data_IF_295753257594
#
_entry.id   IF_295753257594
#
_cell.length_a   1.000
_cell.length_b   1.000
_cell.length_c   1.000
_cell.angle_alpha   90.00
_cell.angle_beta   90.00
_cell.angle_gamma   90.00
#
_symmetry.space_group_name_H-M   'P 1'
#
loop_
_entity.id
_entity.type
_entity.pdbx_description
1 polymer ?
#
# COMPACT_ATOMS: atom_id res chain seq x y z
N UNK A 1 -36.45 25.01 -1.41
CA UNK A 1 -35.19 24.30 -1.88
C UNK A 1 -35.11 23.26 -1.01
N UNK A 2 -35.09 22.04 -1.84
CA UNK A 2 -34.94 20.97 -1.65
C UNK A 2 -33.32 20.77 -1.27
N UNK A 3 -33.01 19.89 -0.01
CA UNK A 3 -32.01 19.60 0.42
C UNK A 3 -31.60 18.29 -0.40
N UNK A 4 -30.87 18.72 -1.78
CA UNK A 4 -30.46 17.27 -2.04
C UNK A 4 -29.30 16.60 -1.24
N UNK A 5 -30.20 15.40 -0.43
CA UNK A 5 -29.48 14.41 0.10
C UNK A 5 -28.63 13.73 -0.89
N UNK A 6 -26.75 14.43 -0.57
CA UNK A 6 -25.76 13.71 -1.44
C UNK A 6 -25.93 12.10 -1.26
N UNK A 7 -25.97 11.39 -2.24
CA UNK A 7 -26.17 10.06 -2.20
C UNK A 7 -25.07 9.90 -2.03
N UNK A 8 -24.55 9.13 -0.54
CA UNK A 8 -23.20 8.24 -0.95
C UNK A 8 -22.87 6.69 -2.02
N UNK A 9 -21.87 7.31 -2.95
CA UNK A 9 -21.53 6.57 -3.39
C UNK A 9 -21.43 5.04 -3.54
N UNK A 10 -21.48 3.89 -4.43
CA UNK A 10 -21.31 2.33 -4.11
C UNK A 10 -20.37 1.79 -5.17
N UNK A 11 -20.42 0.88 -4.62
CA UNK A 11 -20.15 -0.03 -5.49
C UNK A 11 -20.65 -1.08 -6.25
N UNK A 12 -20.42 -1.30 -7.19
CA UNK A 12 -21.62 -2.35 -8.22
C UNK A 12 -22.01 -3.47 -7.83
N UNK A 13 -21.16 -3.94 -6.92
CA UNK A 13 -21.04 -5.35 -5.96
C UNK A 13 -19.97 -5.49 -5.51
N UNK A 14 -19.96 -7.11 -5.19
CA UNK A 14 -19.07 -7.56 -4.54
C UNK A 14 -17.81 -7.29 -5.31
N UNK A 15 -17.82 -8.14 -6.44
CA UNK A 15 -16.43 -7.79 -7.22
C UNK A 15 -15.61 -6.70 -7.41
N UNK A 16 -16.65 -5.06 -7.52
CA UNK A 16 -16.26 -4.03 -7.68
C UNK A 16 -15.34 -3.65 -6.29
N UNK A 17 -16.06 -3.91 -4.91
CA UNK A 17 -15.40 -3.76 -3.53
C UNK A 17 -14.17 -4.41 -3.41
N UNK A 18 -14.23 -5.56 -3.78
CA UNK A 18 -13.21 -6.91 -3.81
C UNK A 18 -11.64 -6.15 -4.68
N UNK A 19 -11.77 -5.97 -5.70
CA UNK A 19 -11.10 -5.61 -6.32
C UNK A 19 -10.42 -4.12 -6.59
N UNK A 20 -11.37 -3.24 -6.12
CA UNK A 20 -11.05 -1.98 -5.65
C UNK A 20 -10.09 -1.96 -4.25
N UNK A 21 -10.21 -2.74 -3.04
CA UNK A 21 -10.34 -2.85 -1.85
C UNK A 21 -8.49 -3.58 -2.36
N UNK A 22 -8.62 -5.15 -3.07
CA UNK A 22 -7.05 -5.57 -3.31
C UNK A 22 -6.32 -4.62 -4.09
N UNK A 23 -6.85 -3.83 -5.00
CA UNK A 23 -5.97 -2.67 -5.69
C UNK A 23 -5.48 -1.84 -4.34
N UNK A 24 -6.00 -1.27 -3.44
CA UNK A 24 -5.82 -0.44 -2.64
C UNK A 24 -4.73 -1.49 -2.25
N UNK A 25 -4.63 -2.32 -1.38
CA UNK A 25 -3.61 -3.41 -0.87
C UNK A 25 -2.02 -3.55 -1.60
N UNK A 26 -2.65 -4.05 -3.42
CA UNK A 26 -1.76 -4.30 -3.88
C UNK A 26 -1.01 -3.31 -4.46
N UNK A 27 0.64 -3.06 -3.55
CA UNK A 27 0.97 -1.48 -4.21
C UNK A 27 2.30 -1.77 -4.22
N UNK A 28 3.02 -0.64 -4.35
CA UNK A 28 4.74 -1.00 -4.61
C UNK A 28 5.43 -1.23 -3.22
N UNK A 29 4.56 -1.21 -2.18
CA UNK A 29 5.30 -2.20 -1.16
C UNK A 29 5.30 -3.70 -0.97
N UNK A 30 4.25 -4.42 -1.84
CA UNK A 30 4.39 -5.66 -2.22
C UNK A 30 5.78 -5.82 -3.53
N UNK A 31 5.95 -4.95 -4.49
CA UNK A 31 7.20 -5.46 -4.74
C UNK A 31 8.02 -4.82 -4.87
N UNK A 32 8.48 -4.14 -3.90
CA UNK A 32 9.90 -3.78 -3.50
C UNK A 32 10.44 -4.16 -1.91
N UNK A 33 9.25 -3.41 -1.25
CA UNK A 33 9.58 -3.58 0.20
C UNK A 33 9.07 -5.19 0.89
N UNK A 34 8.50 -6.12 0.61
CA UNK A 34 8.23 -7.31 0.49
C UNK A 34 9.29 -7.87 0.46
N UNK A 35 9.86 -8.70 -1.14
CA UNK A 35 10.86 -9.21 -1.18
C UNK A 35 11.78 -8.95 -0.90
N UNK A 36 12.27 -7.15 -0.14
CA UNK A 36 14.08 -6.74 0.24
C UNK A 36 13.82 -7.20 1.58
N UNK A 37 12.86 -7.33 2.60
CA UNK A 37 12.37 -7.98 3.87
C UNK A 37 12.71 -9.40 4.08
N UNK A 38 12.08 -9.94 2.86
CA UNK A 38 11.90 -11.27 2.79
C UNK A 38 12.96 -12.03 2.76
N UNK A 39 14.07 -11.36 2.01
CA UNK A 39 15.54 -11.66 2.28
C UNK A 39 16.26 -10.97 3.43
N UNK A 40 16.43 -10.35 3.53
CA UNK A 40 17.04 -9.78 4.82
C UNK A 40 16.90 -10.38 6.01
N UNK A 41 15.41 -10.62 6.14
CA UNK A 41 15.02 -11.36 7.73
C UNK A 41 14.78 -12.77 7.31
N UNK A 42 15.29 -13.79 7.02
CA UNK A 42 15.12 -15.28 6.64
C UNK A 42 14.12 -15.89 5.89
N UNK A 43 14.15 -15.16 4.47
CA UNK A 43 13.58 -16.00 3.42
C UNK A 43 12.57 -16.71 4.02
N UNK A 44 12.20 -18.30 4.12
CA UNK A 44 10.85 -18.53 4.33
C UNK A 44 10.32 -18.86 5.65
N UNK A 45 11.12 -18.18 6.73
CA UNK A 45 10.56 -18.00 7.92
C UNK A 45 9.71 -16.70 8.16
N UNK A 46 10.36 -15.65 6.92
CA UNK A 46 9.67 -14.51 7.31
C UNK A 46 8.53 -14.81 6.29
N UNK A 47 8.25 -15.50 5.33
CA UNK A 47 6.80 -15.95 4.77
C UNK A 47 5.95 -16.14 5.69
N UNK A 48 6.29 -17.05 6.22
CA UNK A 48 5.19 -18.60 7.36
C UNK A 48 5.27 -17.21 8.48
N UNK A 49 5.79 -16.39 8.93
CA UNK A 49 4.86 -15.24 10.07
C UNK A 49 4.24 -14.34 9.25
N UNK A 50 4.59 -14.18 8.05
CA UNK A 50 3.44 -12.92 7.28
C UNK A 50 2.28 -13.41 7.10
N UNK A 51 2.16 -14.29 6.53
CA UNK A 51 1.04 -15.40 6.23
C UNK A 51 0.33 -15.45 7.48
N UNK A 52 0.88 -16.19 8.36
CA UNK A 52 0.21 -16.02 9.78
C UNK A 52 -0.34 -14.51 10.79
N UNK A 53 0.42 -13.20 10.49
CA UNK A 53 -0.14 -12.35 10.43
C UNK A 53 -0.84 -11.56 9.88
N UNK A 54 -0.78 -12.32 8.21
CA UNK A 54 -2.09 -11.85 7.72
C UNK A 54 -3.64 -12.14 7.92
N UNK A 55 -3.41 -13.86 8.26
CA UNK A 55 -4.47 -14.09 8.90
C UNK A 55 -4.96 -13.90 10.24
N UNK A 56 -4.30 -13.33 10.62
CA UNK A 56 -4.68 -12.78 12.04
C UNK A 56 -5.02 -11.23 12.09
N UNK A 57 -4.14 -10.54 12.21
CA UNK A 57 -3.71 -9.13 12.49
C UNK A 57 -4.24 -8.21 11.15
N UNK A 58 -4.10 -8.61 9.30
CA UNK A 58 -4.38 -8.22 8.94
C UNK A 58 -5.76 -8.54 8.65
N UNK A 59 -6.50 -9.77 8.47
CA UNK A 59 -7.69 -9.92 8.27
C UNK A 59 -8.84 -8.95 9.49
N UNK A 60 -8.03 -9.18 10.74
CA UNK A 60 -8.81 -8.71 12.05
C UNK A 60 -9.25 -6.74 11.44
N UNK A 61 -7.93 -6.12 11.42
CA UNK A 61 -8.05 -4.39 10.56
C UNK A 61 -8.90 -4.66 9.78
N UNK A 62 -8.78 -5.23 8.52
CA UNK A 62 -9.73 -5.33 7.33
C UNK A 62 -11.01 -5.34 7.51
N UNK A 63 -11.53 -5.99 8.41
CA UNK A 63 -12.91 -6.36 8.70
C UNK A 63 -13.64 -5.54 9.78
N UNK A 64 -12.66 -5.09 10.92
CA UNK A 64 -12.96 -3.79 11.39
C UNK A 64 -13.14 -2.62 10.94
N UNK A 65 -12.30 -1.56 10.00
CA UNK A 65 -12.50 -0.75 9.33
C UNK A 65 -13.44 -1.08 8.15
N UNK A 66 -13.66 -1.95 7.56
CA UNK A 66 -14.66 -2.10 6.52
C UNK A 66 -16.08 -1.95 7.24
N UNK A 67 -16.05 -2.64 8.52
CA UNK A 67 -17.27 -2.79 9.07
C UNK A 67 -18.36 -1.64 9.43
N UNK A 68 -16.98 -1.13 9.90
CA UNK A 68 -16.90 0.53 10.73
C UNK A 68 -17.77 1.24 9.42
N UNK A 69 -16.90 1.33 8.26
CA UNK A 69 -17.33 1.81 7.10
C UNK A 69 -18.74 1.98 6.91
N UNK A 70 -18.47 0.73 6.58
CA UNK A 70 -19.85 -0.06 6.02
C UNK A 70 -21.31 0.85 6.60
N UNK A 71 -21.42 0.46 8.52
CA UNK A 71 -22.62 0.65 9.33
C UNK A 71 -22.61 2.45 9.18
N UNK A 72 -21.41 3.46 9.32
CA UNK A 72 -21.74 4.62 9.41
C UNK A 72 -22.11 5.08 8.14
N UNK A 73 -21.69 4.88 6.45
CA UNK A 73 -21.63 5.27 5.79
C UNK A 73 -20.91 6.71 5.26
N UNK A 74 -20.49 6.84 6.38
CA UNK A 74 -19.32 7.89 6.04
C UNK A 74 -17.81 8.02 5.88
N UNK A 75 -16.67 9.14 5.14
CA UNK A 75 -15.37 8.82 5.34
C UNK A 75 -14.77 8.63 7.09
N UNK A 76 -13.31 8.57 7.29
CA UNK A 76 -12.67 8.47 8.48
C UNK A 76 -13.29 9.33 9.47
N UNK A 77 -13.38 10.78 9.63
CA UNK A 77 -13.50 12.00 10.55
C UNK A 77 -15.08 11.40 11.05
N UNK A 78 -16.15 11.48 9.60
CA UNK A 78 -17.70 11.39 10.17
C UNK A 78 -17.83 9.70 10.83
N UNK A 79 -17.21 8.33 10.24
CA UNK A 79 -17.36 7.51 11.21
C UNK A 79 -16.65 7.20 12.59
N UNK A 80 -15.80 7.83 12.84
CA UNK A 80 -15.23 8.07 14.10
C UNK A 80 -16.69 9.12 14.86
N UNK A 81 -16.88 10.46 14.55
CA UNK A 81 -17.88 11.08 15.21
C UNK A 81 -18.87 10.69 15.02
N UNK A 82 -19.57 9.10 14.57
CA UNK A 82 -20.54 8.70 14.69
C UNK A 82 -20.99 8.34 16.16
N UNK A 83 -20.35 7.41 17.05
CA UNK A 83 -20.51 7.47 18.44
C UNK A 83 -20.07 8.37 19.31
N UNK A 84 -19.93 9.61 19.12
CA UNK A 84 -19.61 10.52 20.49
C UNK A 84 -18.76 12.01 19.50
N UNK A 85 -19.43 12.43 20.23
CA UNK A 85 -18.49 14.22 20.61
C UNK A 85 -17.26 14.19 21.01
N UNK A 86 -16.82 13.44 21.31
CA UNK A 86 -15.31 13.32 22.09
C UNK A 86 -14.05 14.15 21.32
N UNK A 87 -13.34 14.71 21.81
CA UNK A 87 -12.16 15.42 21.08
C UNK A 87 -11.29 13.95 20.39
N UNK A 88 -11.06 13.50 21.39
CA UNK A 88 -9.74 11.85 21.09
C UNK A 88 -10.40 11.35 20.09
N UNK A 89 -11.82 11.08 19.90
CA UNK A 89 -12.49 9.99 18.82
C UNK A 89 -12.06 11.31 17.52
N UNK A 90 -12.60 12.28 17.27
CA UNK A 90 -12.55 13.47 16.12
C UNK A 90 -11.42 13.62 16.17
N UNK A 91 -9.93 13.76 17.06
CA UNK A 91 -8.35 13.22 16.34
C UNK A 91 -8.16 12.10 15.70
N UNK A 92 -8.44 10.85 16.34
CA UNK A 92 -8.46 9.58 15.69
C UNK A 92 -9.04 9.54 14.33
N UNK A 93 -9.87 10.35 14.24
CA UNK A 93 -11.00 10.20 12.73
C UNK A 93 -9.69 11.20 11.76
N UNK A 94 -9.28 12.22 12.01
CA UNK A 94 -8.44 12.89 11.26
C UNK A 94 -6.87 12.72 11.38
N UNK A 95 -7.30 11.72 12.35
CA UNK A 95 -5.28 11.20 11.71
C UNK A 95 -5.70 9.91 10.37
N UNK A 96 -6.28 9.39 10.72
CA UNK A 96 -6.97 8.27 9.78
C UNK A 96 -6.95 9.08 8.33
N UNK A 97 -7.84 10.53 8.41
CA UNK A 97 -8.09 11.26 7.24
C UNK A 97 -6.80 11.75 6.65
N UNK A 98 -5.95 12.64 7.59
CA UNK A 98 -4.78 12.91 7.15
C UNK A 98 -4.14 11.72 6.23
N UNK A 99 -3.92 10.91 6.77
CA UNK A 99 -2.63 10.17 6.15
C UNK A 99 -2.59 9.61 4.74
N UNK A 100 -3.80 9.61 4.09
CA UNK A 100 -3.86 9.42 2.57
C UNK A 100 -3.61 10.89 1.77
N UNK A 101 -3.90 11.94 1.92
CA UNK A 101 -3.59 13.20 1.98
C UNK A 101 -1.94 13.53 2.00
N UNK A 102 -1.58 12.97 2.99
CA UNK A 102 0.54 13.26 3.12
C UNK A 102 0.74 12.32 2.42
N UNK A 103 0.36 11.14 1.91
CA UNK A 103 0.58 10.02 1.04
C UNK A 103 0.75 10.35 -0.05
N UNK A 104 -0.46 10.13 -0.83
CA UNK A 104 -0.56 10.77 -1.72
C UNK A 104 0.43 11.43 -3.10
N UNK A 105 1.01 12.38 -2.36
CA UNK A 105 2.28 13.36 -2.97
C UNK A 105 3.18 12.75 -3.57
N UNK A 106 4.02 12.15 -2.28
CA UNK A 106 5.02 11.26 -2.27
C UNK A 106 5.07 9.78 -3.14
N UNK A 107 4.10 9.55 -3.36
CA UNK A 107 3.70 8.10 -3.98
C UNK A 107 3.18 8.63 -5.13
N UNK A 108 3.03 9.23 -5.55
CA UNK A 108 2.64 9.47 -7.09
C UNK A 108 4.21 10.38 -7.67
N UNK A 109 5.48 10.60 -6.78
CA UNK A 109 6.58 10.88 -7.20
C UNK A 109 6.85 9.39 -7.79
N UNK A 110 6.79 8.51 -7.02
CA UNK A 110 7.46 7.44 -7.26
C UNK A 110 6.64 6.20 -8.03
N UNK A 111 5.33 7.29 -8.53
CA UNK A 111 4.98 6.87 -9.37
C UNK A 111 5.53 7.39 -11.05
N UNK A 112 6.08 8.62 -11.10
CA UNK A 112 6.43 9.27 -12.19
C UNK A 112 7.44 8.45 -12.24
N UNK A 113 8.68 7.76 -11.32
CA UNK A 113 10.00 6.87 -11.68
C UNK A 113 9.40 6.04 -12.25
N UNK A 114 8.17 5.33 -11.86
CA UNK A 114 8.35 4.04 -12.90
C UNK A 114 7.62 4.51 -14.23
N UNK A 115 7.13 5.55 -14.46
CA UNK A 115 6.42 5.90 -15.93
C UNK A 115 8.17 5.86 -16.26
N UNK A 116 9.02 6.92 -16.24
CA UNK A 116 10.15 7.13 -16.58
C UNK A 116 11.39 5.98 -16.80
N UNK A 117 10.74 4.85 -16.05
CA UNK A 117 11.48 3.30 -16.61
C UNK A 117 10.86 2.62 -17.57
N UNK A 118 10.14 3.18 -17.40
CA UNK A 118 8.93 2.42 -18.19
C UNK A 118 9.04 3.00 -19.90
N UNK A 119 9.00 4.04 -19.90
CA UNK A 119 8.91 5.00 -21.13
C UNK A 119 10.56 4.46 -21.81
N UNK A 120 11.84 4.60 -20.80
CA UNK A 120 13.05 4.29 -21.17
C UNK A 120 13.28 2.89 -21.90
N UNK A 121 12.21 1.82 -20.98
CA UNK A 121 12.40 0.10 -21.58
C UNK A 121 11.39 0.08 -22.79
N UNK A 122 10.62 1.01 -23.03
CA UNK A 122 9.72 0.77 -24.68
C UNK A 122 10.64 1.35 -25.39
N UNK A 123 12.08 2.33 -25.19
CA UNK A 123 12.69 2.56 -26.41
C UNK A 123 13.87 1.74 -26.39
N UNK A 124 14.21 0.44 -25.87
CA UNK A 124 15.45 -0.18 -26.26
C UNK A 124 16.34 -0.12 -25.04
N UNK A 125 16.07 1.16 -24.12
CA UNK A 125 17.09 2.00 -23.18
C UNK A 125 17.79 0.97 -21.91
N UNK A 126 17.37 -0.87 -22.16
CA UNK A 126 17.55 -1.43 -20.78
C UNK A 126 18.63 -1.56 -20.01
N UNK A 127 19.94 -1.41 -20.92
CA UNK A 127 21.13 -0.82 -20.69
C UNK A 127 21.58 0.19 -19.92
N UNK A 128 21.02 1.66 -20.53
CA UNK A 128 20.93 2.86 -19.26
C UNK A 128 20.44 2.73 -18.37
N UNK A 129 19.50 1.88 -18.09
CA UNK A 129 18.56 1.82 -17.21
C UNK A 129 19.38 1.32 -15.92
N UNK A 130 20.43 0.05 -16.49
CA UNK A 130 21.30 -0.66 -15.95
C UNK A 130 22.65 0.21 -15.33
N UNK A 131 22.87 1.26 -15.72
CA UNK A 131 23.90 1.82 -15.31
C UNK A 131 24.30 2.70 -14.48
N UNK A 132 25.11 2.49 -13.87
CA UNK A 132 25.94 3.12 -12.16
C UNK A 132 25.24 4.79 -12.40
N UNK A 133 24.65 5.17 -11.51
CA UNK A 133 24.21 6.51 -11.26
C UNK A 133 23.16 7.12 -11.99
N UNK A 134 22.82 6.46 -12.96
CA UNK A 134 21.27 6.89 -13.35
C UNK A 134 20.40 6.77 -12.75
N UNK A 135 19.75 6.78 -12.13
CA UNK A 135 18.52 6.66 -11.13
C UNK A 135 19.07 8.22 -10.16
N UNK A 136 20.35 8.26 -9.65
CA UNK A 136 20.85 9.14 -8.97
C UNK A 136 20.56 10.67 -9.68
N UNK A 137 21.14 10.16 -11.29
CA UNK A 137 21.00 11.70 -12.04
C UNK A 137 19.63 12.14 -12.20
N UNK A 138 19.04 10.81 -12.79
CA UNK A 138 17.58 11.20 -12.70
C UNK A 138 16.36 11.74 -11.85
N UNK A 139 17.11 11.16 -10.54
CA UNK A 139 16.18 12.32 -9.45
C UNK A 139 16.72 13.45 -9.07
N UNK A 140 17.95 13.79 -8.99
CA UNK A 140 18.30 15.15 -9.36
C UNK A 140 18.01 15.91 -10.05
N UNK A 141 17.50 15.40 -11.55
CA UNK A 141 17.37 16.42 -12.57
C UNK A 141 15.90 16.75 -12.36
N UNK A 142 15.56 17.95 -11.70
CA UNK A 142 14.17 18.36 -11.63
C UNK A 142 13.05 18.44 -12.21
N UNK A 143 13.51 19.08 -13.84
CA UNK A 143 13.16 19.37 -15.04
C UNK A 143 11.67 17.58 -15.35
N UNK A 144 12.80 16.58 -15.23
CA UNK A 144 12.38 15.37 -15.90
C UNK A 144 11.94 14.59 -14.62
N UNK A 145 12.02 14.48 -13.47
CA UNK A 145 11.17 13.66 -12.29
C UNK A 145 9.55 14.71 -11.84
N UNK A 146 9.73 16.17 -12.15
CA UNK A 146 8.80 17.00 -12.11
C UNK A 146 7.45 16.67 -13.04
N UNK A 147 8.11 16.18 -14.49
CA UNK A 147 6.97 16.46 -15.21
C UNK A 147 6.33 14.59 -15.13
N UNK A 148 7.38 13.86 -15.30
CA UNK A 148 6.68 12.33 -14.69
C UNK A 148 6.21 12.43 -13.58
N UNK A 149 6.13 12.83 -12.48
CA UNK A 149 5.52 13.00 -11.72
C UNK A 149 3.71 14.14 -11.65
N UNK A 150 4.10 14.93 -12.31
CA UNK A 150 2.85 16.10 -12.88
C UNK A 150 2.06 14.70 -13.57
N UNK A 151 2.29 14.05 -14.41
CA UNK A 151 1.94 12.91 -15.37
C UNK A 151 0.97 12.16 -14.40
N UNK A 152 1.66 11.14 -13.80
CA UNK A 152 1.07 10.59 -12.76
C UNK A 152 -0.08 10.95 -12.24
N UNK A 153 0.32 12.02 -11.21
CA UNK A 153 -0.84 12.60 -10.69
C UNK A 153 -1.72 13.33 -11.23
N UNK A 154 -1.98 13.92 -12.56
CA UNK A 154 -2.82 13.97 -13.50
C UNK A 154 -3.99 12.62 -14.13
N UNK A 155 -3.19 11.06 -13.99
CA UNK A 155 -3.36 10.43 -14.54
C UNK A 155 -4.26 9.61 -13.30
N UNK A 156 -4.10 9.45 -12.17
CA UNK A 156 -4.82 9.29 -10.83
C UNK A 156 -6.03 10.77 -10.69
N UNK A 157 -5.76 12.00 -10.90
CA UNK A 157 -6.74 12.89 -10.53
C UNK A 157 -8.11 12.73 -11.92
N UNK A 158 -7.97 12.47 -12.72
CA UNK A 158 -8.69 12.03 -14.02
C UNK A 158 -9.56 10.87 -13.58
N UNK A 159 -8.86 9.82 -13.31
CA UNK A 159 -9.60 8.48 -12.46
C UNK A 159 -10.72 9.00 -11.55
N UNK A 160 -10.26 9.52 -10.52
CA UNK A 160 -10.29 9.70 -9.26
C UNK A 160 -11.89 11.11 -9.47
N UNK A 161 -11.82 11.95 -10.77
CA UNK A 161 -12.99 12.78 -11.25
C UNK A 161 -13.86 12.24 -12.41
N UNK A 162 -13.55 11.16 -13.04
CA UNK A 162 -14.99 10.11 -13.64
C UNK A 162 -15.99 9.44 -12.11
N UNK A 163 -15.45 9.13 -10.99
CA UNK A 163 -16.43 8.37 -9.72
C UNK A 163 -15.71 7.75 -9.32
N UNK A 164 -16.50 7.04 -8.41
CA UNK A 164 -16.22 5.97 -7.75
C UNK A 164 -16.58 3.87 -8.60
N UNK A 165 -17.95 4.57 -9.49
CA UNK A 165 -18.18 3.65 -10.13
C UNK A 165 -17.41 3.66 -11.79
N UNK A 166 -17.51 4.23 -12.29
CA UNK A 166 -16.99 4.62 -14.00
C UNK A 166 -15.09 4.77 -13.65
N UNK A 167 -14.75 5.32 -12.36
CA UNK A 167 -13.26 5.55 -12.04
C UNK A 167 -12.72 4.47 -11.37
N UNK A 168 -12.64 4.71 -10.23
CA UNK A 168 -12.08 3.63 -9.15
C UNK A 168 -12.64 2.34 -9.19
N UNK A 169 -13.80 2.02 -9.60
CA UNK A 169 -13.86 0.57 -10.00
C UNK A 169 -13.63 0.07 -11.34
N UNK A 170 -13.69 0.78 -12.17
CA UNK A 170 -13.68 0.56 -13.60
C UNK A 170 -12.23 0.38 -13.66
N UNK A 171 -11.25 1.24 -13.39
CA UNK A 171 -9.95 0.82 -13.64
C UNK A 171 -9.50 -0.44 -12.97
N UNK A 172 -9.78 -0.40 -11.05
CA UNK A 172 -9.48 -2.01 -10.68
C UNK A 172 -10.09 -3.02 -11.26
N UNK A 173 -10.95 -2.97 -11.85
CA UNK A 173 -11.46 -4.34 -12.53
C UNK A 173 -10.38 -4.12 -13.19
N UNK A 174 -10.38 -3.28 -14.40
CA UNK A 174 -8.83 -3.88 -15.70
C UNK A 174 -7.67 -4.08 -15.18
N UNK A 175 -6.96 -3.32 -14.33
CA UNK A 175 -5.66 -3.61 -13.69
C UNK A 175 -5.27 -4.71 -13.30
N UNK A 176 -6.08 -4.91 -12.40
CA UNK A 176 -6.23 -5.94 -11.32
C UNK A 176 -6.03 -7.50 -11.96
N UNK A 177 -6.92 -8.38 -13.21
CA UNK A 177 -6.36 -8.92 -13.62
C UNK A 177 -5.04 -8.98 -14.74
N UNK A 178 -4.85 -7.66 -15.10
CA UNK A 178 -3.86 -7.39 -16.11
C UNK A 178 -2.40 -7.83 -15.33
N UNK A 179 -2.40 -7.06 -13.49
CA UNK A 179 -1.38 -7.48 -12.80
C UNK A 179 -0.90 -8.73 -12.06
N UNK A 180 -2.41 -9.47 -12.18
CA UNK A 180 -1.90 -11.05 -11.54
C UNK A 180 -1.55 -11.81 -13.12
N UNK A 181 -1.92 -11.58 -14.55
CA UNK A 181 -1.29 -12.15 -15.08
C UNK A 181 0.36 -11.52 -15.60
N UNK A 182 0.46 -10.47 -15.42
CA UNK A 182 2.07 -10.20 -16.05
C UNK A 182 3.01 -10.48 -14.29
N UNK A 183 2.26 -10.51 -13.53
CA UNK A 183 2.99 -11.10 -11.80
C UNK A 183 3.44 -12.76 -12.52
N UNK A 184 2.19 -13.60 -12.62
CA UNK A 184 2.64 -14.93 -13.40
C UNK A 184 3.67 -15.24 -14.63
N UNK A 185 3.84 -14.39 -15.69
CA UNK A 185 4.59 -14.36 -16.58
C UNK A 185 6.06 -13.82 -16.47
N UNK A 186 6.18 -13.21 -15.23
CA UNK A 186 7.49 -12.69 -14.90
C UNK A 186 7.81 -14.19 -13.70
N UNK A 187 7.46 -14.30 -12.59
CA UNK A 187 7.63 -15.33 -12.12
C UNK A 187 7.85 -16.54 -12.62
N UNK A 188 7.39 -17.16 -13.75
CA UNK A 188 7.58 -17.97 -14.36
C UNK A 188 9.32 -17.93 -15.42
N UNK A 189 9.27 -16.77 -15.39
CA UNK A 189 10.56 -16.66 -16.51
C UNK A 189 11.33 -16.45 -15.29
N UNK A 190 11.28 -15.81 -14.18
CA UNK A 190 12.56 -15.52 -13.18
C UNK A 190 12.85 -17.15 -12.56
N UNK A 191 11.79 -18.09 -12.07
CA UNK A 191 12.34 -19.46 -11.49
C UNK A 191 12.59 -20.08 -12.29
N UNK A 192 12.98 -20.32 -13.66
CA UNK A 192 13.11 -20.93 -15.02
C UNK A 192 14.91 -20.49 -15.14
N UNK A 193 15.39 -19.54 -14.67
CA UNK A 193 16.76 -18.78 -14.79
C UNK A 193 17.66 -20.21 -13.90
N UNK A 194 18.74 -20.03 -14.50
CA UNK A 194 20.59 -21.33 -14.41
C UNK A 194 20.07 -20.50 -12.91
N UNK A 195 20.73 -21.03 -12.02
CA UNK A 195 20.77 -20.52 -10.36
C UNK A 195 19.85 -19.51 -9.79
N UNK A 196 18.59 -19.76 -10.07
CA UNK A 196 17.39 -19.25 -9.46
C UNK A 196 16.72 -20.25 -8.67
N UNK A 197 17.10 -21.69 -8.80
CA UNK A 197 16.56 -22.83 -7.79
C UNK A 197 16.72 -22.49 -5.92
N UNK A 198 18.04 -22.13 -6.00
CA UNK A 198 18.50 -21.76 -4.62
C UNK A 198 17.84 -20.13 -3.61
N UNK A 199 17.12 -19.34 -4.66
CA UNK A 199 16.95 -18.25 -4.64
C UNK A 199 15.38 -18.74 -4.15
N UNK A 200 14.39 -19.83 -5.12
CA UNK A 200 13.13 -20.52 -4.56
C UNK A 200 13.33 -21.07 -3.11
N UNK A 201 14.15 -22.19 -3.19
CA UNK A 201 14.50 -22.87 -1.88
C UNK A 201 14.36 -21.45 -0.37
N UNK A 202 15.53 -20.81 -0.53
CA UNK A 202 15.58 -19.69 0.31
C UNK A 202 14.34 -18.83 0.62
N UNK A 203 13.47 -18.73 -0.12
CA UNK A 203 11.91 -17.76 -0.35
C UNK A 203 11.24 -18.66 0.51
N UNK A 204 10.77 -19.96 0.07
CA UNK A 204 9.70 -20.81 0.18
C UNK A 204 9.78 -21.69 1.16
N UNK A 205 10.87 -22.77 1.83
CA UNK A 205 10.96 -23.14 2.94
C UNK A 205 11.64 -22.68 3.57
N UNK A 206 11.12 -22.74 4.98
CA UNK A 206 11.30 -21.99 6.41
C UNK A 206 12.48 -22.31 6.91
N UNK A 207 13.56 -21.77 7.62
CA UNK A 207 14.53 -22.07 7.98
C UNK A 207 14.29 -21.66 9.42
N UNK A 208 14.01 -22.30 10.62
CA UNK A 208 14.42 -22.07 11.62
C UNK A 208 15.49 -21.27 12.28
N UNK A 209 16.77 -21.60 12.02
CA UNK A 209 18.20 -21.26 11.79
C UNK A 209 18.14 -19.78 12.02
N UNK A 210 17.33 -19.34 10.82
CA UNK A 210 16.99 -17.87 10.09
C UNK A 210 16.26 -17.33 11.03
N UNK A 211 15.75 -17.57 11.85
CA UNK A 211 14.51 -17.18 12.79
C UNK A 211 15.14 -15.82 13.40
N UNK A 212 14.68 -14.56 13.81
CA UNK A 212 15.23 -13.43 14.95
C UNK A 212 13.86 -12.92 15.06
N UNK A 213 14.28 -12.48 15.77
CA UNK A 213 12.79 -11.31 17.08
C UNK A 213 12.83 -9.89 15.88
N UNK A 214 13.56 -9.46 14.93
CA UNK A 214 13.30 -8.86 13.84
C UNK A 214 12.76 -9.29 13.11
N UNK A 215 12.56 -10.32 12.42
CA UNK A 215 12.02 -10.99 11.82
C UNK A 215 10.37 -10.91 11.85
N UNK A 216 10.10 -11.21 13.11
CA UNK A 216 8.79 -10.67 13.45
C UNK A 216 8.33 -9.37 13.29
N UNK A 217 9.40 -8.43 13.93
CA UNK A 217 9.25 -6.94 14.00
C UNK A 217 8.59 -6.40 12.43
N UNK A 218 9.76 -7.08 11.59
CA UNK A 218 9.40 -6.66 10.07
C UNK A 218 8.85 -6.96 9.52
N UNK A 219 8.07 -8.19 9.40
CA UNK A 219 6.82 -8.45 9.25
C UNK A 219 5.54 -7.93 9.95
N UNK A 220 5.58 -8.09 10.71
CA UNK A 220 4.45 -7.08 11.25
C UNK A 220 4.16 -5.49 10.77
N UNK A 221 5.62 -4.80 10.06
CA UNK A 221 5.23 -3.98 9.45
C UNK A 221 5.16 -3.45 8.33
N UNK A 222 5.49 -5.11 7.56
CA UNK A 222 5.11 -5.06 5.93
C UNK A 222 3.90 -5.62 6.39
N UNK A 223 2.92 -6.27 6.77
CA UNK A 223 1.51 -6.15 6.70
C UNK A 223 1.40 -5.44 7.13
N UNK A 224 0.95 -4.41 7.79
CA UNK A 224 0.76 -3.19 7.86
C UNK A 224 0.65 -2.55 7.40
N UNK A 225 1.61 -2.02 6.08
CA UNK A 225 1.89 -1.18 5.15
C UNK A 225 1.07 -1.85 4.19
N UNK A 226 1.30 -3.51 4.10
CA UNK A 226 0.71 -3.48 2.30
C UNK A 226 -0.57 -3.56 2.26
N UNK A 227 -1.45 -3.99 3.52
CA UNK A 227 -3.72 -4.44 3.40
C UNK A 227 -3.54 -3.04 3.64
N UNK A 228 -3.23 -1.90 3.47
CA UNK A 228 -3.45 -0.75 3.42
C UNK A 228 -4.38 -0.19 4.90
N UNK A 229 -3.36 -0.74 5.72
CA UNK A 229 -4.44 -0.27 7.65
C UNK A 229 -4.64 0.79 8.05
N UNK A 230 -5.34 1.25 8.36
CA UNK A 230 -5.18 2.63 9.24
C UNK A 230 -4.91 3.64 8.40
N UNK A 231 -5.05 3.63 6.79
CA UNK A 231 -4.92 4.98 6.10
C UNK A 231 -6.48 5.24 5.35
N UNK A 232 -6.98 5.06 6.59
CA UNK A 232 -8.87 5.59 6.20
C UNK A 232 -9.90 4.98 4.39
N UNK A 233 -8.63 4.23 3.50
CA UNK A 233 -8.94 3.31 2.91
C UNK A 233 -10.43 2.76 2.84
N UNK A 234 -9.81 1.56 3.84
CA UNK A 234 -10.96 0.66 4.52
C UNK A 234 -12.01 1.03 4.76
N UNK A 235 -12.11 1.79 5.74
CA UNK A 235 -13.18 2.58 6.23
C UNK A 235 -14.15 3.62 5.00
N UNK A 236 -13.22 4.49 4.05
CA UNK A 236 -13.93 4.88 3.23
C UNK A 236 -14.71 3.92 1.99
N UNK A 237 -14.10 2.57 1.53
CA UNK A 237 -14.52 2.08 0.58
C UNK A 237 -15.35 0.83 1.65
N UNK A 238 -15.53 0.86 2.52
CA UNK A 238 -16.47 -0.09 3.47
C UNK A 238 -18.12 0.91 3.57
N UNK A 239 -17.22 2.16 3.55
CA UNK A 239 -18.92 3.52 3.31
C UNK A 239 -19.31 2.99 1.47
N UNK A 240 -19.06 2.49 0.89
CA UNK A 240 -19.54 2.17 -0.28
C UNK A 240 -19.89 0.82 -0.65
N UNK A 241 -19.78 0.06 0.52
CA UNK A 241 -20.05 -1.05 0.22
C UNK A 241 -21.75 -1.41 0.63
N UNK A 242 -22.25 -2.27 -0.13
CA UNK A 242 -23.58 -2.82 0.22
C UNK A 242 -24.10 -3.15 1.37
N UNK A 243 -25.13 -3.52 1.77
CA UNK A 243 -25.34 -4.52 2.60
C UNK A 243 -25.35 -5.95 2.36
N UNK A 244 -25.72 -6.10 1.41
CA UNK A 244 -26.45 -7.56 0.71
C UNK A 244 -24.43 -8.16 0.23
N UNK A 245 -23.57 -7.21 0.90
CA UNK A 245 -22.11 -7.88 0.41
C UNK A 245 -21.68 -8.17 1.31
N UNK A 246 -21.68 -9.81 1.44
CA UNK A 246 -20.54 -10.10 3.00
C UNK A 246 -19.13 -9.50 2.94
N UNK A 247 -19.21 -9.28 4.72
CA UNK A 247 -17.60 -8.40 5.02
C UNK A 247 -16.99 -9.71 4.94
N UNK A 248 -17.13 -10.65 5.92
CA UNK A 248 -15.96 -11.71 5.67
C UNK A 248 -15.21 -12.27 4.91
N UNK A 249 -16.30 -12.72 4.09
CA UNK A 249 -16.09 -12.81 2.29
C UNK A 249 -15.11 -12.11 1.22
N UNK A 250 -15.51 -10.78 1.86
CA UNK A 250 -14.67 -9.68 0.83
C UNK A 250 -13.48 -9.47 1.45
N UNK A 251 -13.68 -9.52 2.71
CA UNK A 251 -12.41 -9.83 3.28
C UNK A 251 -10.95 -10.46 3.07
N UNK A 252 -11.48 -11.92 2.72
CA UNK A 252 -11.15 -13.23 2.87
C UNK A 252 -10.48 -12.69 1.16
N UNK A 253 -10.83 -12.83 0.40
CA UNK A 253 -10.48 -12.20 -0.87
C UNK A 253 -9.53 -11.05 -0.86
N UNK A 254 -9.89 -10.07 -0.48
CA UNK A 254 -8.44 -8.82 -0.25
C UNK A 254 -7.20 -9.59 0.37
N UNK A 255 -7.20 -9.82 1.51
CA UNK A 255 -6.43 -11.08 2.39
C UNK A 255 -5.44 -11.99 1.37
N UNK A 256 -6.16 -12.91 0.51
CA UNK A 256 -5.77 -13.75 -0.27
C UNK A 256 -5.16 -12.74 -1.55
N UNK A 257 -5.57 -11.72 -2.39
CA UNK A 257 -4.88 -11.41 -3.19
C UNK A 257 -3.84 -10.46 -2.84
N UNK A 258 -3.70 -9.90 -2.12
CA UNK A 258 -2.20 -9.47 -1.24
C UNK A 258 -1.69 -10.16 -0.66
N UNK A 259 -1.94 -10.99 -0.43
CA UNK A 259 -1.09 -12.41 -0.19
C UNK A 259 -0.01 -13.01 -1.22
N UNK A 260 -0.84 -13.47 -1.87
CA UNK A 260 -0.79 -13.87 -3.34
C UNK A 260 0.17 -13.37 -3.97
N UNK A 261 -0.10 -11.88 -4.49
CA UNK A 261 0.83 -10.58 -5.04
C UNK A 261 2.15 -10.53 -4.04
N UNK A 262 2.14 -10.69 -2.95
CA UNK A 262 3.49 -10.54 -2.43
C UNK A 262 4.36 -11.75 -2.14
N UNK A 263 3.78 -12.86 -2.63
CA UNK A 263 4.02 -14.27 -2.68
C UNK A 263 4.80 -14.14 -4.00
N UNK A 264 4.03 -13.75 -5.23
CA UNK A 264 4.95 -14.13 -6.46
C UNK A 264 5.86 -12.67 -6.77
N UNK A 265 5.44 -11.33 -5.68
CA UNK A 265 6.64 -10.33 -6.02
C UNK A 265 7.89 -10.75 -5.57
N UNK A 266 7.86 -11.78 -4.61
CA UNK A 266 8.69 -12.32 -3.79
C UNK A 266 9.88 -13.82 -4.61
N UNK A 267 8.81 -14.18 -5.49
CA UNK A 267 9.17 -15.45 -6.45
C UNK A 267 9.95 -14.71 -7.92
N UNK A 268 9.24 -12.92 -8.26
CA UNK A 268 9.84 -12.40 -9.20
C UNK A 268 11.06 -11.76 -8.92
N UNK A 269 11.52 -12.04 -8.04
CA UNK A 269 12.67 -10.84 -7.34
C UNK A 269 13.78 -11.53 -6.76
N UNK A 270 13.74 -12.65 -5.71
CA UNK A 270 14.41 -13.27 -4.99
C UNK A 270 15.39 -14.29 -6.11
N UNK A 271 14.70 -15.03 -6.77
CA UNK A 271 15.38 -16.04 -7.69
C UNK A 271 16.08 -15.08 -8.30
N UNK A 272 15.56 -14.38 -9.35
CA UNK A 272 16.19 -13.18 -10.27
C UNK A 272 17.57 -13.12 -9.63
N UNK A 273 17.39 -12.60 -8.59
CA UNK A 273 18.74 -11.52 -7.54
C UNK A 273 19.49 -12.99 -7.32
N UNK A 274 18.98 -14.07 -6.82
CA UNK A 274 19.80 -15.03 -6.37
C UNK A 274 20.42 -15.48 -7.88
N UNK A 275 20.16 -15.39 -9.04
CA UNK A 275 20.72 -16.43 -10.05
C UNK A 275 21.76 -15.20 -10.85
N UNK A 276 21.65 -13.75 -10.28
CA UNK A 276 22.31 -12.27 -10.82
C UNK A 276 23.84 -12.82 -9.93
N UNK A 277 23.61 -12.74 -9.16
CA UNK A 277 24.73 -12.77 -7.45
C UNK A 277 25.60 -13.75 -7.55
N UNK A 278 25.04 -14.88 -8.30
CA UNK A 278 25.82 -16.57 -7.51
C UNK A 278 25.29 -16.81 -5.88
N UNK A 279 24.02 -16.53 -5.46
CA UNK A 279 23.11 -16.84 -4.45
C UNK A 279 23.39 -16.08 -2.94
N UNK A 280 23.72 -14.68 -3.25
CA UNK A 280 24.13 -13.87 -2.05
C UNK A 280 22.36 -12.68 -1.89
N UNK A 281 21.84 -12.98 -0.72
CA UNK A 281 20.64 -12.50 -0.20
C UNK A 281 21.17 -10.85 -0.13
N UNK A 282 22.19 -10.55 0.25
CA UNK A 282 22.74 -9.17 1.08
C UNK A 282 23.11 -8.18 -0.73
N UNK A 283 22.69 -8.56 -1.44
CA UNK A 283 22.99 -7.98 -2.76
C UNK A 283 21.37 -7.22 -2.95
N UNK A 284 20.16 -7.52 -2.47
CA UNK A 284 19.02 -6.82 -2.46
C UNK A 284 19.37 -6.06 -1.79
N UNK A 285 18.87 -4.48 -2.03
CA UNK A 285 19.04 -2.98 -1.74
C UNK A 285 17.70 -2.56 -0.89
N UNK A 286 17.45 -2.12 -0.19
CA UNK A 286 16.33 -1.49 0.28
C UNK A 286 15.60 -0.57 -0.72
N UNK A 287 14.17 -0.17 -0.09
CA UNK A 287 13.24 0.56 -1.08
C UNK A 287 13.29 1.06 -2.23
N UNK A 288 13.43 2.16 -3.00
CA UNK A 288 13.07 2.42 -4.36
C UNK A 288 14.76 1.79 -5.21
N UNK A 289 16.07 1.60 -4.15
CA UNK A 289 16.98 1.49 -5.13
C UNK A 289 16.80 -0.10 -5.48
N UNK A 290 15.81 -0.92 -5.03
CA UNK A 290 15.79 -2.77 -5.13
C UNK A 290 15.20 -2.04 -6.77
N UNK A 291 13.89 -1.45 -6.90
CA UNK A 291 13.12 -1.12 -7.97
C UNK A 291 14.23 -0.27 -9.05
N UNK A 292 14.55 0.27 -8.91
CA UNK A 292 15.17 1.86 -9.85
C UNK A 292 17.13 1.06 -10.36
N UNK A 293 17.49 0.36 -9.49
CA UNK A 293 19.02 0.07 -9.53
C UNK A 293 19.08 -1.54 -9.57
N UNK A 294 18.45 -2.30 -8.61
CA UNK A 294 18.89 -3.81 -8.83
C UNK A 294 18.39 -4.58 -9.81
N UNK A 295 17.08 -4.33 -10.09
CA UNK A 295 16.36 -5.02 -11.22
C UNK A 295 16.38 -4.87 -12.56
N UNK A 296 16.81 -3.22 -13.18
CA UNK A 296 17.45 -3.15 -13.75
C UNK A 296 18.54 -3.68 -14.40
N UNK A 297 19.56 -3.94 -13.80
CA UNK A 297 20.87 -4.56 -13.65
C UNK A 297 20.88 -6.03 -14.24
N UNK A 298 19.48 -6.39 -13.12
CA UNK A 298 19.19 -7.84 -13.33
C UNK A 298 18.57 -8.48 -14.75
N UNK A 299 18.27 -7.48 -15.06
CA UNK A 299 16.89 -7.93 -16.43
C UNK A 299 18.00 -7.61 -17.23
N UNK A 300 18.83 -6.38 -17.55
CA UNK A 300 20.03 -6.01 -18.61
C UNK A 300 21.24 -7.25 -18.57
N UNK A 301 20.91 -8.02 -17.67
CA UNK A 301 22.00 -9.13 -17.70
C UNK A 301 21.91 -10.56 -17.94
N UNK A 302 19.93 -11.04 -18.32
CA UNK A 302 19.31 -11.70 -18.94
C UNK A 302 19.23 -11.64 -19.86
N UNK A 303 18.80 -13.05 -20.89
CA UNK A 303 18.20 -13.07 -21.89
C UNK A 303 16.75 -12.15 -21.90
N UNK A 304 16.45 -11.68 -23.45
CA UNK A 304 14.89 -11.29 -23.25
C UNK A 304 14.52 -9.48 -22.15
N UNK A 305 15.58 -9.26 -21.27
CA UNK A 305 15.48 -8.63 -20.17
C UNK A 305 14.89 -7.22 -20.92
N UNK A 306 14.94 -6.83 -21.54
CA UNK A 306 14.26 -5.61 -22.22
C UNK A 306 12.55 -5.81 -22.07
N UNK A 307 12.13 -7.27 -22.57
CA UNK A 307 10.66 -7.42 -23.10
C UNK A 307 10.08 -7.63 -21.42
N UNK A 308 10.87 -8.42 -20.63
CA UNK A 308 10.45 -8.23 -18.98
C UNK A 308 10.68 -6.97 -18.32
N UNK A 309 11.72 -6.34 -18.34
CA UNK A 309 11.97 -5.05 -18.01
C UNK A 309 10.23 -4.26 -18.59
N UNK A 310 9.73 -4.46 -19.59
CA UNK A 310 8.70 -3.37 -19.86
C UNK A 310 7.23 -3.94 -19.12
N UNK A 311 7.42 -5.41 -19.09
CA UNK A 311 6.22 -5.88 -18.56
C UNK A 311 6.68 -5.97 -17.13
N UNK A 312 7.76 -5.48 -16.51
CA UNK A 312 7.76 -5.57 -14.93
C UNK A 312 7.36 -3.93 -14.85
N UNK A 313 8.26 -3.15 -15.85
CA UNK A 313 7.20 -1.78 -15.52
C UNK A 313 5.83 -1.16 -15.50
N UNK A 314 4.95 -2.23 -16.43
CA UNK A 314 3.96 -2.28 -17.10
C UNK A 314 2.92 -2.93 -15.49
N UNK A 315 3.37 -3.89 -14.60
CA UNK A 315 3.27 -4.39 -13.95
C UNK A 315 3.08 -3.16 -12.26
N UNK A 316 4.33 -3.29 -12.29
CA UNK A 316 4.41 -1.93 -11.28
C UNK A 316 3.74 -0.58 -11.20
N UNK A 317 3.64 0.07 -12.63
CA UNK A 317 2.35 1.00 -13.04
C UNK A 317 0.85 1.00 -12.77
N UNK A 318 0.28 -0.72 -12.92
CA UNK A 318 -0.65 -1.25 -12.58
C UNK A 318 -0.92 -0.92 -10.86
N UNK A 319 0.04 -1.83 -10.13
CA UNK A 319 0.20 -1.70 -8.71
C UNK A 319 -0.12 -0.57 -7.90
N UNK A 320 0.85 0.92 -8.53
CA UNK A 320 1.11 2.16 -8.25
C UNK A 320 0.10 2.88 -8.55
N UNK A 321 -0.70 2.68 -9.58
CA UNK A 321 -1.74 3.63 -10.03
C UNK A 321 -3.31 2.98 -9.11
N UNK A 322 -3.55 1.99 -9.25
CA UNK A 322 -4.90 1.51 -8.26
C UNK A 322 -4.58 1.72 -6.33
N UNK A 323 -3.34 1.54 -6.13
CA UNK A 323 -3.27 2.54 -4.92
C UNK A 323 -3.33 4.13 -4.50
N UNK A 324 -2.43 4.45 -5.54
CA UNK A 324 -2.51 5.81 -5.82
C UNK A 324 -4.48 6.81 -5.96
N UNK A 325 -5.03 6.10 -6.67
CA UNK A 325 -6.54 5.56 -6.82
C UNK A 325 -7.36 6.18 -5.31
N UNK A 326 -6.87 4.58 -4.68
CA UNK A 326 -7.61 4.45 -3.59
C UNK A 326 -7.57 5.35 -2.65
N UNK A 327 -5.92 5.49 -2.72
CA UNK A 327 -5.36 7.14 -1.39
C UNK A 327 -6.51 8.16 -1.70
N UNK A 328 -6.12 8.59 -3.02
CA UNK A 328 -6.71 9.65 -3.30
C UNK A 328 -8.36 9.47 -3.23
N UNK A 329 -8.67 8.73 -3.02
CA UNK A 329 -10.43 8.47 -3.30
C UNK A 329 -10.55 8.65 -1.62
N UNK A 330 -9.76 8.14 -0.99
CA UNK A 330 -10.20 8.30 0.79
C UNK A 330 -9.92 9.81 1.30
N UNK A 331 -8.81 10.56 0.50
CA UNK A 331 -8.80 11.83 0.73
C UNK A 331 -9.88 12.71 0.20
N UNK A 332 -10.62 12.75 -0.95
CA UNK A 332 -11.24 13.20 -1.38
C UNK A 332 -12.52 13.00 -0.68
N UNK A 333 -13.06 11.52 -0.26
CA UNK A 333 -14.03 11.39 0.26
C UNK A 333 -14.24 11.85 1.17
N UNK A 334 -13.48 12.11 2.37
CA UNK A 334 -13.21 13.16 3.80
C UNK A 334 -13.45 14.51 3.39
N UNK A 335 -13.03 15.20 2.50
CA UNK A 335 -13.20 16.66 2.38
C UNK A 335 -14.72 16.70 1.82
N UNK A 336 -15.43 15.67 1.16
CA UNK A 336 -16.98 15.95 0.26
C UNK A 336 -17.95 15.37 1.98
N UNK A 337 -17.21 14.47 2.79
CA UNK A 337 -18.37 14.83 3.80
C UNK A 337 -18.17 15.69 4.96
N UNK A 338 -16.55 16.17 5.45
CA UNK A 338 -16.66 17.12 6.34
C UNK A 338 -16.79 18.74 5.88
N UNK A 339 -16.53 18.79 4.31
CA UNK A 339 -17.12 20.52 4.05
C UNK A 339 -18.14 20.39 3.08
N UNK A 340 -18.83 19.02 2.98
CA UNK A 340 -19.85 19.23 1.74
C UNK A 340 -19.62 19.79 0.66
N UNK A 341 -18.49 19.64 0.23
CA UNK A 341 -18.26 20.09 -1.38
C UNK A 341 -18.75 18.46 -2.09
N UNK A 342 -19.19 19.38 -3.36
CA UNK A 342 -19.20 18.22 -4.47
C UNK A 342 -17.57 17.78 -5.24
N UNK A 343 -17.72 16.63 -5.45
CA UNK A 343 -16.66 15.63 -5.70
C UNK A 343 -15.53 16.29 -6.89
N UNK A 344 -16.41 17.48 -7.78
CA UNK A 344 -15.19 18.09 -8.60
C UNK A 344 -14.21 19.06 -7.69
N UNK A 345 -14.86 20.10 -6.66
CA UNK A 345 -13.94 20.72 -5.91
C UNK A 345 -13.35 20.35 -4.85
N UNK A 346 -13.77 18.77 -4.14
CA UNK A 346 -12.78 18.05 -3.00
C UNK A 346 -11.83 17.50 -4.31
N UNK A 347 -11.72 17.06 -5.60
CA UNK A 347 -10.91 16.14 -6.22
C UNK A 347 -9.66 17.47 -6.52
N UNK A 348 -10.37 18.82 -6.93
CA UNK A 348 -9.25 19.66 -7.61
C UNK A 348 -8.29 20.46 -6.35
N UNK A 349 -9.30 20.47 -4.99
CA UNK A 349 -8.41 20.96 -4.14
C UNK A 349 -7.38 19.66 -3.61
N UNK A 350 -7.64 18.58 -3.53
CA UNK A 350 -6.20 17.49 -3.11
C UNK A 350 -5.71 17.69 -4.30
N UNK A 351 -6.21 17.65 -5.75
CA UNK A 351 -4.66 17.72 -6.31
C UNK A 351 -3.78 18.90 -6.42
N UNK A 352 -4.72 20.09 -5.52
CA UNK A 352 -3.75 21.55 -5.50
C UNK A 352 -2.74 20.66 -4.32
N UNK A 353 -3.49 20.03 -3.35
CA UNK A 353 -2.25 19.53 -2.44
C UNK A 353 -1.09 18.68 -2.76
N UNK A 354 -1.44 17.99 -3.42
CA UNK A 354 -1.02 16.46 -4.34
C UNK A 354 0.09 17.06 -4.91
N UNK A 355 -0.03 18.16 -5.99
CA UNK A 355 1.15 18.86 -6.53
C UNK A 355 2.10 19.42 -5.90
N UNK A 356 1.18 20.45 -5.12
CA UNK A 356 2.44 21.30 -3.92
C UNK A 356 3.25 20.84 -3.33
N UNK A 357 2.93 19.61 -2.64
CA UNK A 357 4.16 18.54 -1.23
C UNK A 357 4.43 17.72 -2.32
N UNK A 358 3.93 17.16 -3.89
CA UNK A 358 4.57 16.34 -4.40
C UNK A 358 5.49 17.21 -5.09
N UNK A 359 5.90 17.97 -5.16
CA UNK A 359 6.36 19.20 -6.09
C UNK A 359 7.84 19.26 -4.78
N UNK A 360 7.63 19.28 -3.55
CA UNK A 360 8.77 19.60 -2.83
C UNK A 360 9.62 17.83 -2.89
N UNK A 361 8.81 16.84 -2.54
CA UNK A 361 8.86 15.58 -3.03
C UNK A 361 10.24 15.44 -3.66
N UNK A 362 9.16 15.87 -4.99
CA UNK A 362 10.04 15.82 -6.49
C UNK A 362 11.45 16.54 -6.73
N UNK A 363 11.18 17.98 -6.02
CA UNK A 363 12.35 18.27 -5.70
C UNK A 363 13.73 18.13 -5.14
N UNK A 364 12.93 17.39 -4.12
CA UNK A 364 13.62 17.13 -2.66
C UNK A 364 15.20 16.57 -2.96
N UNK A 365 15.32 15.40 -4.08
CA UNK A 365 16.92 14.71 -4.12
C UNK A 365 17.39 15.73 -5.39
N UNK A 366 17.02 17.12 -5.76
CA UNK A 366 17.36 17.94 -6.84
C UNK A 366 17.54 19.04 -6.36
N UNK A 367 16.93 20.33 -6.81
CA UNK A 367 17.19 21.63 -6.26
C UNK A 367 16.74 22.00 -5.34
N UNK A 368 16.26 21.04 -4.43
CA UNK A 368 15.89 21.35 -2.89
C UNK A 368 16.69 20.50 -2.21
N UNK A 369 17.31 19.62 -2.49
CA UNK A 369 18.51 18.56 -1.48
C UNK A 369 19.10 19.36 -0.17
N UNK A 370 19.24 20.23 -0.35
CA UNK A 370 19.54 20.94 0.51
C UNK A 370 18.92 21.46 1.70
N UNK A 371 17.53 21.76 1.65
CA UNK A 371 16.45 21.59 1.87
C UNK A 371 15.76 20.35 2.91
N UNK A 372 16.33 20.33 4.14
CA UNK A 372 15.88 18.49 5.14
C UNK A 372 15.17 19.04 6.53
N UNK A 373 14.34 17.90 6.12
CA UNK A 373 13.32 18.45 7.75
C UNK A 373 13.88 17.03 8.49
N UNK A 374 14.33 17.65 9.58
CA UNK A 374 15.02 16.37 10.49
C UNK A 374 15.96 15.15 9.91
N UNK A 375 16.80 15.67 9.16
CA UNK A 375 17.93 15.50 8.22
C UNK A 375 17.66 14.48 7.23
N UNK A 376 16.47 14.27 6.75
CA UNK A 376 15.34 13.99 5.98
C UNK A 376 14.97 14.60 4.67
N UNK A 377 15.21 14.03 3.37
CA UNK A 377 14.62 14.90 2.43
C UNK A 377 13.26 14.66 2.40
N UNK A 378 12.63 15.50 1.73
CA UNK A 378 11.12 15.70 1.98
C UNK A 378 10.16 14.46 2.01
N UNK A 379 10.37 13.41 0.78
CA UNK A 379 10.13 12.42 0.62
C UNK A 379 10.15 11.72 1.83
N UNK A 380 11.35 11.13 1.92
CA UNK A 380 11.53 10.57 2.99
C UNK A 380 10.93 10.96 4.31
N UNK A 381 10.97 12.41 4.33
CA UNK A 381 10.27 12.82 6.07
C UNK A 381 8.48 12.53 6.29
N UNK A 382 7.98 12.57 4.88
CA UNK A 382 6.89 12.22 4.46
C UNK A 382 6.07 10.79 4.40
N UNK A 383 7.15 10.07 4.14
CA UNK A 383 6.79 8.67 4.40
C UNK A 383 7.22 8.08 6.36
N UNK A 384 8.28 8.91 6.46
CA UNK A 384 8.41 8.40 7.90
C UNK A 384 7.34 8.91 8.68
N UNK A 385 7.01 10.16 8.64
CA UNK A 385 5.68 10.68 9.50
C UNK A 385 4.60 9.96 9.31
N UNK A 386 4.15 9.87 7.94
CA UNK A 386 2.77 8.75 7.61
C UNK A 386 3.33 7.21 8.00
N UNK A 387 3.82 6.40 7.79
CA UNK A 387 3.62 5.01 8.18
C UNK A 387 4.79 4.64 8.85
N UNK A 388 5.73 5.56 9.71
CA UNK A 388 6.05 5.30 11.24
C UNK A 388 5.51 5.63 12.34
N UNK A 389 5.02 6.80 12.05
CA UNK A 389 4.20 7.39 13.32
C UNK A 389 2.53 7.17 12.96
N UNK A 390 1.73 8.06 12.43
CA UNK A 390 0.26 8.34 11.97
C UNK A 390 -0.33 7.46 12.02
N UNK A 391 0.49 6.09 11.07
CA UNK A 391 -0.35 4.84 10.99
C UNK A 391 -0.63 4.09 11.92
N UNK A 392 0.48 3.48 12.78
CA UNK A 392 0.25 3.03 14.23
C UNK A 392 -0.45 3.96 15.16
N UNK A 393 -0.35 5.17 15.64
CA UNK A 393 -1.41 5.86 16.19
C UNK A 393 -2.56 5.78 15.45
N UNK A 394 -3.41 5.72 14.33
CA UNK A 394 -4.31 5.50 13.30
C UNK A 394 -4.88 4.21 14.04
N UNK A 395 -4.30 3.19 14.07
CA UNK A 395 -4.64 1.64 14.20
C UNK A 395 -4.52 1.63 15.88
N UNK A 396 -4.00 2.10 16.80
CA UNK A 396 -4.81 2.31 18.03
C UNK A 396 -5.90 2.61 18.48
N UNK A 397 -6.03 3.90 17.67
CA UNK A 397 -7.35 4.76 17.76
C UNK A 397 -8.70 3.81 17.09
N UNK A 398 -8.01 3.61 16.12
CA UNK A 398 -9.20 2.60 15.65
C UNK A 398 -9.67 1.34 16.88
N UNK A 399 -8.85 0.35 17.22
CA UNK A 399 -8.73 -0.31 18.04
C UNK A 399 -9.26 0.07 19.38
N UNK A 400 -9.16 1.31 19.93
CA UNK A 400 -9.67 1.86 21.08
C UNK A 400 -11.18 2.17 20.77
N UNK A 401 -11.43 2.58 19.38
CA UNK A 401 -12.82 3.24 18.98
C UNK A 401 -13.57 1.82 18.85
N UNK A 402 -13.18 0.67 18.62
CA UNK A 402 -13.79 -0.25 18.19
C UNK A 402 -14.38 -0.99 19.05
N UNK A 403 -13.69 -1.23 20.31
CA UNK A 403 -13.07 -2.27 21.81
C UNK A 403 -13.93 -1.55 22.90
N UNK A 404 -13.84 0.27 22.94
CA UNK A 404 -14.11 0.94 24.01
C UNK A 404 -15.28 1.67 23.70
N UNK A 405 -15.38 1.68 22.70
CA UNK A 405 -16.98 2.85 22.07
C UNK A 405 -17.82 2.57 21.70
N UNK A 406 -17.78 1.71 20.20
CA UNK A 406 -18.74 1.23 19.18
C UNK A 406 -18.75 -0.56 20.13
N UNK A 407 -17.85 -1.39 20.42
CA UNK A 407 -18.58 -2.35 21.30
C UNK A 407 -18.28 -3.32 20.20
N UNK A 408 -17.49 -4.31 20.30
CA UNK A 408 -17.50 -5.73 19.74
C UNK A 408 -18.42 -6.05 18.72
N UNK A 409 -19.29 -6.27 20.23
CA UNK A 409 -20.45 -6.75 19.56
C UNK A 409 -21.34 -6.22 18.34
N UNK A 410 -21.43 -4.63 18.17
CA UNK A 410 -21.81 -4.27 16.77
C UNK A 410 -21.64 -4.28 15.42
N UNK A 411 -20.16 -4.23 15.61
CA UNK A 411 -19.14 -5.17 14.36
C UNK A 411 -19.27 -6.47 14.08
N UNK A 412 -19.66 -7.02 14.77
CA UNK A 412 -20.16 -8.54 15.09
C UNK A 412 -21.33 -8.81 14.03
N UNK A 413 -22.48 -7.96 14.47
CA UNK A 413 -23.73 -7.79 14.20
C UNK A 413 -23.60 -7.36 12.73
N UNK A 414 -22.77 -6.32 12.46
CA UNK A 414 -22.96 -5.60 11.10
C UNK A 414 -22.40 -6.95 10.29
N UNK A 415 -21.35 -7.66 10.56
CA UNK A 415 -20.74 -8.34 9.83
C UNK A 415 -21.40 -9.55 9.42
N UNK A 416 -23.13 -9.94 10.18
CA UNK A 416 -23.42 -10.76 10.33
C UNK A 416 -24.65 -10.62 9.48
N UNK A 417 -25.15 -9.28 9.05
CA UNK A 417 -26.27 -9.03 8.43
C UNK A 417 -26.02 -9.51 6.85
N UNK A 418 -27.44 -9.36 6.78
CA UNK A 418 -28.15 -10.09 5.27
C UNK A 418 -27.28 -12.00 5.31
N UNK A 419 -27.68 -11.93 6.66
CA UNK A 419 -27.19 -14.05 6.26
C UNK A 419 -25.60 -13.94 6.24
N UNK A 420 -25.12 -13.07 6.58
CA UNK A 420 -23.51 -13.32 6.81
C UNK A 420 -22.84 -13.85 7.60
N UNK A 421 -21.75 -14.31 7.46
CA UNK A 421 -20.87 -15.22 8.39
C UNK A 421 -19.89 -14.90 8.83
N UNK A 422 -19.36 -14.98 10.09
CA UNK A 422 -18.03 -14.84 11.05
C UNK A 422 -17.71 -15.81 11.72
N UNK A 423 -16.55 -17.03 10.92
CA UNK A 423 -15.92 -17.69 11.19
C UNK A 423 -15.08 -17.49 12.15
N UNK A 424 -14.03 -16.56 11.92
CA UNK A 424 -13.16 -15.65 12.40
C UNK A 424 -13.36 -15.45 13.82
N UNK A 425 -14.84 -15.29 14.58
CA UNK A 425 -15.14 -14.39 14.98
C UNK A 425 -14.62 -14.36 16.45
N UNK A 426 -13.55 -15.78 16.85
CA UNK A 426 -12.80 -15.53 17.70
C UNK A 426 -11.36 -15.30 17.65
N UNK A 427 -10.74 -15.22 16.77
CA UNK A 427 -9.67 -14.42 16.20
C UNK A 427 -9.72 -13.16 16.28
N UNK A 428 -10.81 -12.27 15.71
CA UNK A 428 -10.76 -11.23 15.52
C UNK A 428 -11.30 -10.40 16.78
N UNK A 429 -11.89 -10.99 17.89
CA UNK A 429 -12.22 -10.47 19.07
C UNK A 429 -11.13 -9.98 20.03
N UNK A 430 -10.34 -11.14 20.14
CA UNK A 430 -8.54 -11.63 20.50
C UNK A 430 -7.71 -10.04 20.07
N UNK A 431 -7.64 -10.33 18.73
CA UNK A 431 -6.75 -9.53 17.95
C UNK A 431 -7.28 -7.91 18.41
N UNK A 432 -8.41 -7.68 18.22
CA UNK A 432 -8.94 -6.22 18.24
C UNK A 432 -8.63 -5.74 19.67
N UNK A 433 -9.02 -6.66 20.54
CA UNK A 433 -8.98 -6.08 22.06
C UNK A 433 -7.72 -5.82 22.62
N UNK A 434 -6.55 -6.83 22.30
CA UNK A 434 -5.40 -7.42 22.68
C UNK A 434 -4.13 -7.28 21.77
N UNK A 435 -3.88 -7.61 21.10
CA UNK A 435 -2.86 -7.70 20.21
C UNK A 435 -2.38 -6.96 19.01
N UNK A 436 -3.53 -6.38 18.32
CA UNK A 436 -3.54 -5.00 17.66
C UNK A 436 -2.92 -3.78 17.72
N UNK A 437 -3.82 -3.06 19.25
CA UNK A 437 -3.10 -2.21 19.84
C UNK A 437 -1.86 -2.50 20.04
N UNK A 438 -1.42 -3.53 20.58
CA UNK A 438 -0.09 -4.08 21.14
C UNK A 438 0.94 -4.13 20.50
N UNK A 439 0.69 -4.80 18.64
CA UNK A 439 1.30 -4.76 17.45
C UNK A 439 1.52 -3.28 16.83
N UNK A 440 0.73 -2.38 17.07
CA UNK A 440 0.84 -0.94 16.32
C UNK A 440 1.55 0.19 17.43
N UNK A 441 1.69 -0.48 18.63
CA UNK A 441 2.62 0.42 19.40
C UNK A 441 4.12 -0.34 19.20
N UNK A 442 3.92 -1.66 18.86
CA UNK A 442 5.95 -2.04 18.82
C UNK A 442 6.22 -1.36 17.39
N UNK A 443 5.37 -1.30 16.56
CA UNK A 443 5.52 -0.99 15.05
C UNK A 443 5.79 0.53 15.29
N UNK A 444 4.98 1.08 16.13
CA UNK A 444 5.50 2.59 16.24
C UNK A 444 7.23 3.33 16.97
N UNK A 445 7.09 1.98 18.45
CA UNK A 445 8.03 2.29 19.07
C UNK A 445 9.56 1.35 17.66
N UNK A 446 9.19 0.58 17.27
CA UNK A 446 10.71 0.41 16.24
C UNK A 446 10.69 1.33 15.44
N UNK A 447 9.86 1.76 15.06
CA UNK A 447 10.07 2.37 13.29
C UNK A 447 10.99 3.93 13.67
N UNK A 448 10.06 4.55 15.06
CA UNK A 448 10.71 5.87 15.68
C UNK A 448 12.46 5.22 16.12
N UNK A 449 12.69 4.06 16.54
CA UNK A 449 13.61 4.00 17.46
C UNK A 449 14.63 3.59 16.12
N UNK A 450 14.35 2.95 14.92
CA UNK A 450 15.43 2.95 13.94
C UNK A 450 15.79 3.93 12.90
N UNK A 451 14.71 5.17 12.66
CA UNK A 451 14.60 6.65 12.27
C UNK A 451 15.85 7.59 13.13
N UNK A 452 15.74 7.28 14.14
CA UNK A 452 17.00 8.35 15.17
C UNK A 452 18.13 7.10 15.55
N UNK A 453 18.12 6.09 14.84
CA UNK A 453 19.83 5.15 15.11
C UNK A 453 19.71 4.49 16.18
N UNK A 454 18.62 3.99 16.98
CA UNK A 454 19.12 3.80 18.23
C UNK A 454 18.71 2.04 17.97
N UNK A 455 18.32 2.09 17.05
CA UNK A 455 18.32 0.18 16.35
C UNK A 455 18.30 0.40 15.05
N UNK A 456 19.02 -0.59 14.43
CA UNK A 456 18.81 -1.49 12.81
C UNK A 456 17.80 -2.18 12.15
N UNK A 457 17.35 -1.80 11.82
CA UNK A 457 15.95 -2.41 10.83
C UNK A 457 16.38 -2.79 9.05
#
# INVERSE_FOLDING_TARGET
MEKHKHERSTFSGKIGFVLSAAGASVGLGNIWRFPYLAAKYGGGIFLLIYIILALTFGYSMIVAETALGRMTKKSPVGAFGAFGKSKWLSLGGWINAIIPVLIVPYYSVIGGWVIKYLVESVKGGSQTLAEDGYFSAFIADGFSTETCFLFFALLTLVIIYAGVQNGVERVSKLMMPILVFLSVVIVVYSVTRPGALEGVKYFLIPNIKNFSWMTVVAAMGQMFYSLSIAMGILVTFGSYMKKDVSIEGSTQNVEIFDTAIAMMAGLMIIPAVFAFSGGEPDTLQAGPALMFITIPKVFASMGFGTLVGILFFVLVLCAALTSSIALTESAVSTFQDELKWGRKKATVFIGVIMVVLGSLSSLGYGPLACVQVIGMQFLDFFDFLTNSVMMPIAAIATCILISRVVGIKKIEDEVLQEGGTFRRKRIFNFMIRYLCPIFAAIILFSSVANAFGWISM
#
